data_IF_595340764433
#
_entry.id   IF_595340764433
#
_cell.length_a   1.000
_cell.length_b   1.000
_cell.length_c   1.000
_cell.angle_alpha   90.00
_cell.angle_beta   90.00
_cell.angle_gamma   90.00
#
_symmetry.space_group_name_H-M   'P 1'
#
loop_
_entity.id
_entity.type
_entity.pdbx_description
1 polymer ?
#
# COMPACT_ATOMS: atom_id res chain seq x y z
N UNK A 1 -4.41 -11.88 0.69
CA UNK A 1 -5.23 -10.76 -0.04
C UNK A 1 -4.60 -10.28 -1.56
N UNK A 2 -5.17 -10.58 -2.53
CA UNK A 2 -4.51 -9.76 -3.66
C UNK A 2 -5.31 -9.23 -4.66
N UNK A 3 -5.15 -8.55 -5.50
CA UNK A 3 -5.76 -8.16 -6.46
C UNK A 3 -5.36 -8.30 -7.83
N UNK A 4 -5.92 -8.68 -8.85
CA UNK A 4 -5.69 -8.74 -10.12
C UNK A 4 -6.43 -8.25 -11.20
N UNK A 5 -5.88 -7.43 -11.75
CA UNK A 5 -6.78 -6.54 -12.49
C UNK A 5 -6.74 -6.75 -14.46
N UNK A 6 -7.74 -6.39 -15.21
CA UNK A 6 -7.81 -6.47 -16.22
C UNK A 6 -6.49 -7.02 -17.05
N UNK A 7 -5.60 -6.17 -16.69
CA UNK A 7 -4.55 -6.93 -17.50
C UNK A 7 -3.46 -7.76 -17.60
N UNK A 8 -3.85 -8.14 -16.06
CA UNK A 8 -3.56 -9.63 -15.32
C UNK A 8 -2.29 -8.48 -14.78
N UNK A 9 -2.18 -7.74 -14.04
CA UNK A 9 -0.96 -7.67 -13.03
C UNK A 9 -1.53 -7.65 -11.70
N UNK A 10 -0.76 -7.95 -10.47
CA UNK A 10 -1.45 -8.67 -9.67
C UNK A 10 -0.56 -7.97 -8.51
N UNK A 11 -1.57 -6.86 -7.89
CA UNK A 11 -1.35 -5.52 -6.79
C UNK A 11 -1.84 -6.29 -5.06
N UNK A 12 -1.04 -5.64 -4.23
CA UNK A 12 -1.40 -5.67 -2.92
C UNK A 12 -2.64 -6.01 -2.33
N UNK A 13 -3.19 -4.90 -3.11
CA UNK A 13 -4.68 -4.07 -2.42
C UNK A 13 -5.53 -3.47 -4.14
N UNK A 14 -6.91 -3.76 -4.00
CA UNK A 14 -7.98 -3.14 -5.12
C UNK A 14 -7.77 -1.43 -5.26
N UNK A 15 -6.97 -0.68 -4.40
CA UNK A 15 -6.24 0.32 -4.43
C UNK A 15 -5.52 0.86 -4.99
N UNK A 16 -4.65 -0.38 -4.66
CA UNK A 16 -2.89 0.08 -4.74
C UNK A 16 -2.62 -0.28 -6.00
N UNK A 17 -2.29 0.63 -7.22
CA UNK A 17 -2.37 0.30 -8.58
C UNK A 17 -0.79 0.31 -8.59
N UNK A 18 0.30 -0.51 -7.94
CA UNK A 18 1.23 -0.86 -8.47
C UNK A 18 1.73 -2.42 -8.16
N UNK A 19 2.50 -2.64 -9.08
CA UNK A 19 2.92 -4.45 -9.18
C UNK A 19 4.32 -4.30 -9.86
N UNK A 20 4.75 -5.74 -9.37
CA UNK A 20 5.97 -6.20 -10.47
C UNK A 20 5.72 -7.43 -10.58
N UNK A 21 4.58 -7.83 -10.79
CA UNK A 21 4.66 -9.30 -11.32
C UNK A 21 2.90 -9.54 -12.03
N UNK A 22 2.88 -10.22 -13.15
CA UNK A 22 1.43 -10.70 -14.01
C UNK A 22 1.24 -11.56 -14.35
N UNK A 23 0.02 -12.34 -14.10
CA UNK A 23 0.27 -13.74 -13.96
C UNK A 23 0.03 -14.23 -15.78
N UNK A 24 0.09 -13.61 -16.42
CA UNK A 24 0.28 -13.90 -17.57
C UNK A 24 1.85 -14.44 -18.54
N UNK A 25 2.74 -13.78 -17.28
CA UNK A 25 3.97 -14.06 -17.52
C UNK A 25 4.61 -15.34 -16.33
N UNK A 26 3.69 -14.68 -15.40
CA UNK A 26 4.49 -15.83 -14.45
C UNK A 26 3.34 -16.65 -13.17
N UNK A 27 3.32 -17.80 -12.38
CA UNK A 27 2.41 -18.32 -11.77
C UNK A 27 1.58 -17.65 -10.76
N UNK A 28 0.55 -18.24 -10.65
CA UNK A 28 0.32 -17.03 -9.67
C UNK A 28 0.92 -17.21 -7.79
N UNK A 29 1.56 -18.37 -7.99
CA UNK A 29 2.38 -18.59 -6.44
C UNK A 29 3.59 -17.24 -6.89
N UNK A 30 4.25 -17.89 -7.97
CA UNK A 30 5.34 -16.32 -7.86
C UNK A 30 5.22 -14.93 -7.72
N UNK A 31 3.58 -14.95 -8.36
CA UNK A 31 3.06 -13.27 -8.43
C UNK A 31 2.68 -13.22 -7.25
N UNK A 32 2.56 -13.84 -6.02
CA UNK A 32 2.24 -13.69 -4.66
C UNK A 32 3.56 -13.90 -3.76
N UNK A 33 4.74 -13.84 -4.61
CA UNK A 33 6.30 -13.41 -4.02
C UNK A 33 6.91 -12.51 -4.81
N UNK A 34 5.98 -11.96 -5.42
CA UNK A 34 6.99 -10.57 -6.38
C UNK A 34 7.10 -9.49 -4.92
N UNK A 35 8.61 -9.07 -5.45
CA UNK A 35 8.86 -7.64 -4.15
C UNK A 35 8.16 -7.00 -3.70
N UNK A 36 7.34 -6.50 -4.36
CA UNK A 36 6.31 -5.69 -3.58
C UNK A 36 5.38 -6.24 -2.44
N UNK A 37 5.13 -7.38 -2.64
CA UNK A 37 4.18 -8.17 -1.45
C UNK A 37 5.41 -8.40 -0.47
N UNK A 38 6.91 -8.81 -0.68
CA UNK A 38 7.44 -9.33 0.19
C UNK A 38 7.65 -7.82 1.53
N UNK A 39 7.85 -6.35 0.67
CA UNK A 39 8.03 -5.76 1.29
C UNK A 39 6.91 -4.98 2.05
N UNK A 40 5.37 -5.36 1.42
CA UNK A 40 4.54 -5.25 1.97
C UNK A 40 4.05 -5.86 3.38
N UNK A 41 4.89 -7.10 3.19
CA UNK A 41 4.51 -8.11 4.39
C UNK A 41 5.81 -7.87 5.19
N UNK A 42 6.72 -7.30 5.04
CA UNK A 42 7.64 -7.23 5.90
C UNK A 42 7.61 -5.24 6.82
N UNK A 43 6.46 -4.84 6.21
CA UNK A 43 6.23 -3.64 6.57
C UNK A 43 4.92 -3.77 7.44
N UNK A 44 4.56 -4.78 7.94
CA UNK A 44 3.40 -4.41 8.72
C UNK A 44 4.04 -4.91 10.25
N UNK A 45 3.51 -4.46 11.15
CA UNK A 45 2.16 -3.19 11.12
C UNK A 45 2.78 -2.11 10.11
N UNK A 46 2.44 -1.04 9.46
CA UNK A 46 2.56 -0.22 9.19
C UNK A 46 2.64 1.07 9.99
N UNK A 47 1.40 0.88 10.67
CA UNK A 47 1.39 1.75 12.29
C UNK A 47 1.18 0.72 13.60
N UNK A 48 1.60 1.23 14.84
CA UNK A 48 1.37 0.86 15.61
C UNK A 48 -0.35 1.21 16.30
N UNK A 49 -0.69 2.07 15.98
CA UNK A 49 -2.32 2.03 15.86
C UNK A 49 -3.25 1.38 14.86
N UNK A 50 -3.82 0.22 15.44
CA UNK A 50 -4.31 -0.60 13.84
C UNK A 50 -5.36 0.03 13.55
N UNK A 51 -5.98 1.15 13.81
CA UNK A 51 -7.03 2.04 12.76
C UNK A 51 -6.17 3.05 12.09
N UNK A 52 -5.27 3.03 11.79
CA UNK A 52 -4.30 3.48 10.78
C UNK A 52 -3.29 2.30 10.03
N UNK A 53 -4.56 1.48 9.63
CA UNK A 53 -3.94 0.18 9.06
C UNK A 53 -2.98 0.71 7.78
N UNK A 54 -3.28 1.64 6.83
CA UNK A 54 -3.50 1.55 5.41
C UNK A 54 -1.73 2.03 4.98
N UNK A 55 -0.91 1.09 4.14
CA UNK A 55 0.09 1.75 3.87
C UNK A 55 0.21 3.31 2.87
N UNK A 56 -1.30 3.57 2.38
CA UNK A 56 -1.35 4.68 1.51
C UNK A 56 -2.33 5.48 1.63
N UNK A 57 -2.93 5.48 2.53
CA UNK A 57 -4.29 6.15 3.10
C UNK A 57 -3.67 6.78 4.56
N UNK A 58 -3.11 6.29 5.51
CA UNK A 58 -2.63 6.63 6.62
C UNK A 58 -1.67 6.91 6.47
N UNK A 59 -0.39 6.27 5.99
CA UNK A 59 0.39 6.18 6.18
C UNK A 59 1.80 6.36 4.98
N UNK A 60 0.82 7.01 4.78
CA UNK A 60 1.08 7.30 3.02
C UNK A 60 3.16 7.54 2.30
N UNK A 61 3.64 8.00 3.37
CA UNK A 61 5.17 7.59 2.73
C UNK A 61 5.69 6.45 2.89
N UNK A 62 5.09 5.63 3.57
CA UNK A 62 5.28 4.15 3.12
C UNK A 62 5.27 3.22 2.07
N UNK A 63 4.01 3.64 0.75
CA UNK A 63 4.11 2.95 -0.11
C UNK A 63 4.99 3.36 -1.41
N UNK A 64 5.90 4.86 -1.50
CA UNK A 64 6.42 5.09 -2.31
C UNK A 64 7.82 4.64 -1.63
N UNK A 65 8.26 4.14 -0.57
CA UNK A 65 9.55 3.77 0.04
C UNK A 65 9.64 1.81 -0.82
N UNK A 66 8.07 1.23 -0.82
CA UNK A 66 7.89 0.08 -0.67
C UNK A 66 7.88 -0.61 -2.32
N UNK A 67 7.66 0.82 -3.02
CA UNK A 67 7.50 0.89 -4.64
C UNK A 67 8.98 0.80 -5.06
N UNK A 68 9.71 1.94 -4.33
CA UNK A 68 11.25 2.43 -5.16
C UNK A 68 11.92 0.63 -4.48
N UNK A 69 11.92 0.11 -3.32
CA UNK A 69 12.67 -1.08 -2.93
C UNK A 69 12.49 -2.26 -4.06
N UNK A 70 11.07 -2.19 -4.34
CA UNK A 70 11.14 -3.60 -5.17
C UNK A 70 10.95 -3.72 -6.59
N UNK A 71 10.98 -2.17 -7.08
CA UNK A 71 11.19 -2.06 -8.24
C UNK A 71 9.72 -1.66 -8.72
N UNK A 72 8.31 -2.15 -7.90
CA UNK A 72 7.63 -1.88 -8.66
C UNK A 72 7.28 -0.81 -9.61
N UNK A 73 5.81 -0.89 -10.69
CA UNK A 73 5.36 0.04 -11.48
C UNK A 73 3.95 0.39 -11.56
N UNK A 74 3.39 2.22 -11.76
CA UNK A 74 2.32 1.80 -11.52
C UNK A 74 1.83 0.41 -12.90
N UNK A 75 0.26 0.63 -12.20
CA UNK A 75 -0.44 -0.37 -13.00
C UNK A 75 -1.65 0.33 -13.96
N UNK A 76 -1.71 1.95 -13.52
CA UNK A 76 -3.07 2.41 -14.69
C UNK A 76 -1.88 2.60 -15.83
N UNK A 77 -2.98 2.28 -16.92
CA UNK A 77 -2.31 2.51 -18.22
C UNK A 77 -2.84 3.59 -19.09
N UNK A 78 -4.07 4.19 -18.09
CA UNK A 78 -3.81 5.81 -18.93
C UNK A 78 -3.63 6.91 -18.24
N UNK A 79 -3.55 6.60 -16.99
CA UNK A 79 -2.75 7.74 -16.29
C UNK A 79 -1.75 7.16 -15.02
N UNK A 80 -0.46 6.46 -15.81
CA UNK A 80 0.25 6.48 -14.88
C UNK A 80 0.47 7.49 -13.48
N UNK A 81 0.73 6.65 -12.35
CA UNK A 81 1.33 7.77 -11.17
C UNK A 81 2.23 7.31 -10.45
N UNK A 82 3.61 8.31 -10.26
CA UNK A 82 3.82 8.05 -9.20
C UNK A 82 3.80 7.73 -8.11
N UNK A 83 4.55 6.49 -7.20
CA UNK A 83 4.06 6.51 -6.02
C UNK A 83 4.06 7.65 -4.80
N UNK A 84 4.95 8.50 -5.08
CA UNK A 84 5.45 9.97 -4.60
C UNK A 84 4.23 11.09 -4.86
N UNK A 85 3.67 11.21 -5.71
CA UNK A 85 2.54 12.33 -6.56
C UNK A 85 1.45 11.94 -5.75
N UNK A 86 1.09 9.87 -5.51
CA UNK A 86 0.09 9.71 -4.17
C UNK A 86 0.55 9.94 -3.26
N UNK A 87 1.25 9.76 -2.41
CA UNK A 87 1.98 10.38 -1.63
C UNK A 87 1.16 11.64 -1.03
N UNK A 88 1.63 12.59 -1.77
CA UNK A 88 1.33 13.83 -1.44
C UNK A 88 -0.35 13.91 -1.80
N UNK A 89 -0.96 13.34 -2.76
CA UNK A 89 -2.31 13.23 -2.25
C UNK A 89 -3.07 12.87 -0.94
N UNK A 90 -2.36 11.80 -0.66
CA UNK A 90 -3.18 11.01 0.74
C UNK A 90 -2.78 12.00 1.80
N UNK A 91 -1.53 12.69 2.02
CA UNK A 91 -0.85 13.11 3.31
C UNK A 91 -2.25 13.90 3.64
N UNK A 92 -2.82 15.08 3.30
CA UNK A 92 -3.92 15.72 4.03
C UNK A 92 -4.90 14.66 4.80
N UNK A 93 -5.39 13.67 3.93
CA UNK A 93 -6.10 12.94 4.67
C UNK A 93 -5.14 12.18 5.69
N UNK A 94 -4.51 12.01 5.62
CA UNK A 94 -3.83 11.06 6.20
C UNK A 94 -3.97 11.35 8.32
N UNK A 95 -3.44 13.23 8.01
CA UNK A 95 -2.95 14.39 8.99
C UNK A 95 -4.43 14.68 9.52
N UNK A 96 -5.60 14.33 8.45
CA UNK A 96 -6.78 14.91 9.41
C UNK A 96 -7.60 13.49 10.06
N UNK A 97 -7.11 12.09 9.69
CA UNK A 97 -7.31 11.26 10.45
C UNK A 97 -6.74 11.31 11.54
N UNK A 98 -5.47 11.30 11.68
CA UNK A 98 -4.55 10.71 12.59
C UNK A 98 -4.95 11.07 14.14
N UNK A 99 -5.41 12.50 14.71
CA UNK A 99 -6.04 12.50 15.84
C UNK A 99 -6.93 12.22 16.24
N UNK A 100 -7.84 11.89 15.42
CA UNK A 100 -9.00 11.32 15.58
C UNK A 100 -8.56 9.50 15.80
N UNK A 101 -8.05 8.76 15.38
CA UNK A 101 -7.69 7.48 15.20
C UNK A 101 -6.64 7.64 16.92
N UNK A 102 -6.04 8.40 17.09
CA UNK A 102 -5.30 8.29 18.29
C UNK A 102 -5.85 8.80 19.23
N UNK A 103 -6.99 9.12 19.76
CA UNK A 103 -8.10 9.26 20.53
C UNK A 103 -9.16 8.05 21.03
N UNK A 104 -9.60 7.72 19.58
CA UNK A 104 -9.99 6.43 19.88
C UNK A 104 -9.32 5.00 20.10
N UNK A 105 -8.54 4.86 19.93
CA UNK A 105 -7.54 4.07 19.66
C UNK A 105 -6.66 4.52 21.60
N UNK A 106 -6.52 5.45 22.30
CA UNK A 106 -6.37 5.66 23.68
C UNK A 106 -7.93 5.29 24.41
N UNK A 107 -8.96 5.58 23.82
CA UNK A 107 -10.42 5.40 24.61
C UNK A 107 -10.30 3.65 24.89
N UNK A 108 -9.81 3.17 23.69
CA UNK A 108 -9.76 1.45 23.95
C UNK A 108 -8.80 0.82 24.89
N UNK A 109 -7.84 1.78 25.53
CA UNK A 109 -6.74 1.26 26.42
C UNK A 109 -5.83 1.17 25.72
N UNK A 110 -5.37 1.59 24.47
CA UNK A 110 -4.04 1.35 24.60
C UNK A 110 -3.12 2.89 24.07
N UNK A 111 -1.40 2.16 24.31
CA UNK A 111 -0.81 3.68 24.25
C UNK A 111 -0.81 4.08 22.68
N UNK A 112 -0.35 5.46 22.52
CA UNK A 112 -0.67 6.40 21.91
C UNK A 112 0.57 6.36 21.00
#
# INVERSE_FOLDING_TARGET
YCHINAAGDVEPCVFIHYSGANIREKSFLECLRQPLFLEYRKGQPFNDNLLRPCPMLENPECLPEMVKRAGAHSTDLEAPESAEHLCDKCHAYAACWKPEAEKLWAEEGHEV
#
